data_IF_808396951181
#
_entry.id   IF_808396951181
#
_cell.length_a   1.000
_cell.length_b   1.000
_cell.length_c   1.000
_cell.angle_alpha   90.00
_cell.angle_beta   90.00
_cell.angle_gamma   90.00
#
_symmetry.space_group_name_H-M   'P 1'
#
loop_
_entity.id
_entity.type
_entity.pdbx_description
1 polymer ?
#
# COMPACT_ATOMS: atom_id res chain seq x y z
N UNK A 1 -13.68 15.67 -7.05
CA UNK A 1 -13.30 14.17 -6.16
C UNK A 1 -12.06 13.76 -6.32
N UNK A 2 -10.75 13.91 -5.71
CA UNK A 2 -9.91 13.24 -5.54
C UNK A 2 -9.92 11.99 -4.66
N UNK A 3 -9.27 10.90 -5.14
CA UNK A 3 -9.19 9.56 -4.50
C UNK A 3 -7.49 9.55 -4.27
N UNK A 4 -7.36 8.17 -2.93
CA UNK A 4 -6.32 8.53 -2.54
C UNK A 4 -6.09 6.76 -2.04
N UNK A 5 -5.08 6.21 -2.06
CA UNK A 5 -4.55 4.73 -1.47
C UNK A 5 -3.74 4.82 0.18
N UNK A 6 -3.53 3.39 0.33
CA UNK A 6 -2.43 3.80 1.08
C UNK A 6 -2.64 2.28 1.97
N UNK A 7 -1.46 1.76 2.73
CA UNK A 7 -1.21 -0.03 2.86
C UNK A 7 -0.37 0.53 4.42
N UNK A 8 -1.01 -0.67 4.98
CA UNK A 8 0.15 -0.96 6.83
C UNK A 8 0.56 -2.14 6.30
N UNK A 9 1.81 -2.10 6.81
CA UNK A 9 2.84 -3.24 7.03
C UNK A 9 2.81 -3.60 8.49
N UNK A 10 2.55 -5.12 8.91
CA UNK A 10 3.04 -5.34 10.40
C UNK A 10 3.75 -6.74 10.12
N UNK A 11 4.44 -7.24 11.16
CA UNK A 11 5.03 -8.47 11.16
C UNK A 11 4.41 -9.35 11.97
N UNK A 12 4.14 -10.50 11.98
CA UNK A 12 3.20 -11.31 12.89
C UNK A 12 3.66 -11.22 14.35
N UNK A 13 4.88 -10.66 14.69
CA UNK A 13 4.52 -10.22 16.38
C UNK A 13 3.75 -8.60 16.13
N UNK A 14 2.62 -8.11 15.67
CA UNK A 14 1.85 -7.15 15.48
C UNK A 14 2.58 -5.78 15.40
N UNK A 15 4.42 -5.65 15.20
CA UNK A 15 5.07 -4.67 15.36
C UNK A 15 4.87 -3.65 13.96
N UNK A 16 4.34 -2.40 14.66
CA UNK A 16 3.73 -1.88 12.68
C UNK A 16 5.55 -1.19 12.10
N UNK A 17 5.60 -2.28 10.63
CA UNK A 17 6.90 -2.29 10.19
C UNK A 17 6.82 -0.74 9.18
N UNK A 18 5.87 -0.42 8.18
CA UNK A 18 5.95 0.75 7.72
C UNK A 18 4.33 0.97 7.35
N UNK A 19 4.02 2.24 6.92
CA UNK A 19 2.92 2.42 6.03
C UNK A 19 3.21 3.81 5.34
N UNK A 20 2.23 3.95 3.97
CA UNK A 20 2.13 4.80 3.13
C UNK A 20 1.10 5.04 2.55
N UNK A 21 0.91 6.31 2.01
CA UNK A 21 -0.09 6.45 1.33
C UNK A 21 0.18 7.63 0.24
N UNK A 22 -0.72 7.47 -0.54
CA UNK A 22 -0.80 7.91 -2.42
C UNK A 22 -2.12 8.56 -2.80
N UNK A 23 -1.89 9.70 -2.79
CA UNK A 23 -2.81 10.78 -3.89
C UNK A 23 -2.85 10.26 -5.24
N UNK A 24 -3.86 9.44 -5.51
CA UNK A 24 -4.17 9.17 -7.35
C UNK A 24 -5.09 10.37 -8.14
N UNK A 25 -5.13 11.84 -7.61
CA UNK A 25 -5.86 12.83 -8.42
C UNK A 25 -6.96 11.84 -8.43
N UNK A 26 -7.62 12.47 -9.57
CA UNK A 26 -9.05 12.46 -10.39
C UNK A 26 -9.19 10.75 -10.79
N UNK A 27 -9.70 10.16 -10.07
CA UNK A 27 -9.78 8.16 -10.30
C UNK A 27 -10.70 8.09 -10.28
N UNK A 28 -11.35 6.77 -10.25
CA UNK A 28 -12.77 5.49 -9.65
C UNK A 28 -11.51 5.07 -7.91
N UNK A 29 -12.69 4.59 -7.46
CA UNK A 29 -12.14 3.82 -6.14
C UNK A 29 -11.72 2.84 -6.45
N UNK A 30 -12.03 1.94 -7.47
CA UNK A 30 -11.56 1.12 -8.02
C UNK A 30 -9.83 1.02 -8.58
N UNK A 31 -9.96 2.37 -9.30
CA UNK A 31 -8.01 2.49 -9.42
C UNK A 31 -7.56 2.54 -8.14
N UNK A 32 -8.01 3.52 -7.29
CA UNK A 32 -6.79 4.00 -6.02
C UNK A 32 -6.77 3.03 -5.33
N UNK A 33 -7.56 1.93 -5.33
CA UNK A 33 -7.40 0.33 -4.40
C UNK A 33 -6.37 -0.52 -5.30
N UNK A 34 -6.30 -0.86 -6.53
CA UNK A 34 -5.90 -1.46 -7.39
C UNK A 34 -3.76 -0.67 -6.80
N UNK A 35 -4.30 0.67 -7.29
CA UNK A 35 -3.18 1.24 -7.07
C UNK A 35 -2.40 1.01 -5.81
N UNK A 36 -3.32 1.15 -4.62
CA UNK A 36 -2.79 0.90 -3.36
C UNK A 36 -2.21 -0.55 -3.39
N UNK A 37 -2.77 -1.38 -3.68
CA UNK A 37 -2.42 -3.08 -4.15
C UNK A 37 -0.99 -3.40 -4.51
N UNK A 38 -1.17 -2.55 -6.10
CA UNK A 38 0.07 -2.62 -6.36
C UNK A 38 1.43 -2.35 -6.12
N UNK A 39 1.23 -0.75 -5.28
CA UNK A 39 2.02 -0.07 -4.31
C UNK A 39 2.75 -1.26 -3.23
N UNK A 40 1.35 -1.48 -2.50
CA UNK A 40 2.07 -2.74 -1.44
C UNK A 40 3.04 -3.83 -1.66
N UNK A 41 2.43 -4.37 -3.00
CA UNK A 41 3.51 -5.59 -3.22
C UNK A 41 5.10 -4.98 -3.96
N UNK A 42 4.90 -3.61 -4.55
CA UNK A 42 6.14 -3.10 -5.13
C UNK A 42 7.29 -2.59 -3.56
N UNK A 43 6.35 -2.27 -2.59
CA UNK A 43 6.89 -1.91 -1.05
C UNK A 43 7.65 -2.94 -0.31
N UNK A 44 6.87 -4.05 -0.39
CA UNK A 44 7.07 -5.77 0.05
C UNK A 44 8.49 -6.24 -0.73
N UNK A 45 8.37 -6.34 -2.02
CA UNK A 45 9.55 -6.74 -2.63
C UNK A 45 11.43 -5.54 -2.81
N UNK A 46 10.61 -4.38 -2.54
CA UNK A 46 11.80 -3.58 -2.51
C UNK A 46 12.29 -3.66 -0.67
N UNK A 47 11.56 -4.12 -0.15
CA UNK A 47 12.08 -4.64 1.36
C UNK A 47 12.70 -5.94 1.69
N UNK A 48 12.91 -6.68 0.50
CA UNK A 48 12.51 -8.09 0.46
C UNK A 48 11.98 -8.73 1.50
N UNK A 49 10.97 -8.09 1.83
CA UNK A 49 9.79 -9.18 2.56
C UNK A 49 9.44 -10.41 1.22
N UNK A 50 9.90 -11.57 1.77
CA UNK A 50 9.45 -12.26 0.64
C UNK A 50 8.31 -13.73 1.47
N UNK A 51 7.52 -13.01 2.62
CA UNK A 51 6.86 -13.78 3.13
C UNK A 51 6.15 -12.60 4.36
N UNK A 52 5.49 -11.73 4.13
CA UNK A 52 4.58 -10.91 4.76
C UNK A 52 3.42 -12.00 5.09
#
# INVERSE_FOLDING_TARGET
FFFACGGLFWNSDVDFLYGFTKNTGIASAFVAELCGAMNDIEIAASKNWNNL
#
